data_IF_175678415090
#
_entry.id   IF_175678415090
#
_cell.length_a   1.000
_cell.length_b   1.000
_cell.length_c   1.000
_cell.angle_alpha   90.00
_cell.angle_beta   90.00
_cell.angle_gamma   90.00
#
_symmetry.space_group_name_H-M   'P 1'
#
loop_
_entity.id
_entity.type
_entity.pdbx_description
1 polymer ?
#
# COMPACT_ATOMS: atom_id res chain seq x y z
N UNK A 1 9.60 -19.53 23.20
CA UNK A 1 10.32 -18.65 22.31
C UNK A 1 10.04 -18.56 21.17
N UNK A 2 9.49 -17.32 20.64
CA UNK A 2 8.98 -17.12 19.28
C UNK A 2 9.88 -17.39 18.24
N UNK A 3 11.55 -17.60 18.08
CA UNK A 3 12.37 -18.03 17.02
C UNK A 3 12.25 -17.06 16.37
N UNK A 4 12.27 -15.39 16.76
CA UNK A 4 12.60 -14.51 15.90
C UNK A 4 13.97 -14.12 16.27
N UNK A 5 15.00 -14.51 16.58
CA UNK A 5 16.26 -14.37 16.31
C UNK A 5 17.31 -15.37 16.50
N UNK A 6 18.22 -15.30 15.65
CA UNK A 6 19.08 -16.10 15.64
C UNK A 6 20.37 -15.31 15.82
N UNK A 7 21.31 -15.88 16.54
CA UNK A 7 22.83 -16.13 16.68
C UNK A 7 23.80 -16.36 15.62
N UNK A 8 23.94 -15.39 15.17
CA UNK A 8 25.27 -15.68 14.02
C UNK A 8 26.06 -16.67 14.10
N UNK A 9 26.63 -17.83 13.72
CA UNK A 9 27.62 -18.70 14.30
C UNK A 9 28.64 -18.66 13.78
N UNK A 10 29.49 -17.09 13.49
CA UNK A 10 30.65 -16.76 12.81
C UNK A 10 31.19 -15.99 13.86
N UNK A 11 31.47 -16.10 15.19
CA UNK A 11 32.72 -15.29 15.70
C UNK A 11 32.52 -13.87 16.07
N UNK A 12 31.34 -13.07 16.06
CA UNK A 12 31.01 -11.74 16.23
C UNK A 12 29.46 -11.72 16.27
N UNK A 13 29.24 -11.02 17.60
CA UNK A 13 28.12 -11.27 18.64
C UNK A 13 27.06 -10.50 17.63
N UNK A 14 27.37 -10.39 16.37
CA UNK A 14 25.58 -10.04 15.36
C UNK A 14 24.19 -10.88 15.93
N UNK A 15 23.33 -9.92 16.56
CA UNK A 15 22.16 -10.99 16.27
C UNK A 15 21.26 -10.34 14.97
N UNK A 16 21.28 -11.47 13.88
CA UNK A 16 20.70 -10.90 13.04
C UNK A 16 19.18 -11.23 13.25
N UNK A 17 18.07 -10.64 12.33
CA UNK A 17 16.59 -11.30 12.30
C UNK A 17 16.36 -11.96 11.51
N UNK A 18 15.85 -13.61 12.07
CA UNK A 18 15.25 -14.49 11.45
C UNK A 18 14.73 -14.22 10.30
N UNK A 19 14.46 -15.32 9.49
CA UNK A 19 13.87 -15.33 7.99
C UNK A 19 12.31 -15.10 8.48
N UNK A 20 11.84 -15.90 9.67
CA UNK A 20 10.10 -15.61 10.16
C UNK A 20 10.26 -13.98 10.20
N UNK A 21 10.98 -13.21 10.93
CA UNK A 21 11.09 -12.19 11.79
C UNK A 21 10.75 -10.87 10.50
N UNK A 22 11.79 -11.37 9.34
CA UNK A 22 11.64 -10.40 8.06
C UNK A 22 10.83 -10.62 7.48
N UNK A 23 10.10 -11.77 7.11
CA UNK A 23 8.99 -11.91 6.36
C UNK A 23 7.85 -11.51 6.96
N UNK A 24 7.51 -11.54 9.01
CA UNK A 24 6.55 -10.37 9.50
C UNK A 24 6.41 -9.35 9.31
N UNK A 25 7.89 -8.52 9.50
CA UNK A 25 8.22 -7.15 9.50
C UNK A 25 7.71 -6.61 8.03
N UNK A 26 8.29 -7.16 6.56
CA UNK A 26 7.58 -7.19 5.37
C UNK A 26 6.32 -7.20 5.17
N UNK A 27 5.31 -8.52 5.65
CA UNK A 27 3.88 -8.02 5.82
C UNK A 27 3.52 -7.06 6.60
N UNK A 28 3.73 -6.84 7.89
CA UNK A 28 3.36 -5.72 8.46
C UNK A 28 3.44 -4.59 7.64
N UNK A 29 4.78 -4.01 6.98
CA UNK A 29 4.79 -3.04 5.91
C UNK A 29 4.19 -2.57 5.18
N UNK A 30 3.33 -4.10 4.62
CA UNK A 30 2.92 -3.92 2.99
C UNK A 30 1.61 -3.54 3.84
N UNK A 31 1.00 -4.42 4.86
CA UNK A 31 -0.11 -3.87 5.74
C UNK A 31 -0.23 -2.28 5.96
N UNK A 32 0.64 -1.82 6.54
CA UNK A 32 0.73 -0.22 6.35
C UNK A 32 0.39 0.31 5.27
N UNK A 33 0.79 -0.34 3.77
CA UNK A 33 0.72 0.81 2.86
C UNK A 33 -0.82 0.94 2.44
N UNK A 34 -1.83 0.41 3.35
CA UNK A 34 -3.21 0.55 2.78
C UNK A 34 -3.71 1.82 3.41
N UNK A 35 -3.41 1.56 4.61
CA UNK A 35 -4.01 3.25 5.70
C UNK A 35 -5.02 2.96 6.41
N UNK A 36 -5.37 3.90 6.56
CA UNK A 36 -7.08 4.35 6.95
C UNK A 36 -7.80 4.75 5.68
N UNK A 37 -8.84 3.40 5.81
CA UNK A 37 -9.81 3.67 4.72
C UNK A 37 -11.19 3.85 5.13
N UNK A 38 -12.03 3.98 4.49
CA UNK A 38 -13.04 5.05 4.19
C UNK A 38 -14.30 3.64 4.46
N UNK A 39 -15.34 3.39 4.76
CA UNK A 39 -16.49 2.55 4.95
C UNK A 39 -17.18 2.43 3.53
N UNK A 40 -16.49 1.42 2.95
CA UNK A 40 -17.13 0.83 1.60
C UNK A 40 -18.07 -0.74 1.78
N UNK A 41 -17.61 -0.84 0.15
CA UNK A 41 -18.59 -2.62 0.71
C UNK A 41 -17.74 -3.46 1.57
N UNK A 42 -18.18 -4.63 2.45
CA UNK A 42 -17.55 -5.20 2.81
C UNK A 42 -16.21 -5.74 2.20
N UNK A 43 -15.48 -5.89 2.86
CA UNK A 43 -13.47 -6.00 2.03
C UNK A 43 -12.85 -6.65 3.34
N UNK A 44 -11.53 -7.11 3.11
CA UNK A 44 -10.59 -7.40 4.14
C UNK A 44 -9.84 -6.40 4.81
N UNK A 45 -10.03 -5.17 4.56
CA UNK A 45 -9.22 -3.89 5.12
C UNK A 45 -9.77 -3.31 6.23
N UNK A 46 -9.26 -3.35 7.55
CA UNK A 46 -9.47 -2.62 8.73
C UNK A 46 -9.88 -1.04 8.17
N UNK A 47 -11.03 -0.26 8.56
CA UNK A 47 -11.22 1.29 8.80
C UNK A 47 -11.42 1.32 10.29
N UNK A 48 -10.70 2.66 10.39
CA UNK A 48 -11.22 3.17 11.69
C UNK A 48 -12.69 3.48 12.63
N UNK A 49 -13.56 2.77 11.42
CA UNK A 49 -15.60 2.95 12.07
C UNK A 49 -15.41 0.99 12.65
N UNK A 50 -15.93 1.59 13.73
CA UNK A 50 -16.77 0.68 14.27
C UNK A 50 -17.74 -0.15 13.30
N UNK A 51 -18.25 -1.59 13.26
CA UNK A 51 -19.42 -2.25 12.54
C UNK A 51 -18.68 -3.58 11.52
N UNK A 52 -19.75 -4.36 11.41
CA UNK A 52 -19.14 -5.87 10.60
C UNK A 52 -17.96 -5.94 9.94
N UNK A 53 -17.27 -6.55 10.45
CA UNK A 53 -15.43 -6.89 10.10
C UNK A 53 -15.24 -8.07 11.41
N UNK A 54 -14.29 -8.54 10.66
CA UNK A 54 -13.35 -9.90 11.27
C UNK A 54 -12.51 -9.46 12.87
N UNK A 55 -11.83 -8.11 12.51
CA UNK A 55 -11.31 -8.01 13.86
C UNK A 55 -11.92 -6.84 15.07
N UNK A 56 -11.67 -7.46 16.19
CA UNK A 56 -12.05 -6.30 16.96
C UNK A 56 -11.16 -5.58 17.57
N UNK A 57 -12.16 -4.44 18.00
CA UNK A 57 -11.35 -2.99 18.82
C UNK A 57 -11.15 -3.52 20.38
N UNK A 58 -10.98 -2.47 21.08
CA UNK A 58 -10.40 -2.85 22.63
C UNK A 58 -11.75 -2.51 22.97
N UNK A 59 -12.58 -1.87 22.31
CA UNK A 59 -14.10 -1.61 23.32
C UNK A 59 -14.85 -3.01 23.19
N UNK A 60 -16.00 -2.45 24.03
CA UNK A 60 -17.06 -3.88 24.37
C UNK A 60 -18.31 -2.97 24.91
N UNK A 61 -19.30 -3.41 24.31
CA UNK A 61 -20.94 -2.92 24.58
C UNK A 61 -21.66 -3.67 25.19
N UNK A 62 -22.76 -3.55 25.37
CA UNK A 62 -23.87 -4.36 26.15
C UNK A 62 -24.31 -4.86 24.84
N UNK A 63 -24.50 -6.03 24.96
CA UNK A 63 -25.32 -6.93 24.20
C UNK A 63 -26.78 -6.51 23.52
N UNK A 64 -26.38 -6.62 22.47
CA UNK A 64 -28.19 -6.09 21.92
C UNK A 64 -28.88 -7.06 21.02
N UNK A 65 -29.98 -6.47 20.81
CA UNK A 65 -30.56 -8.25 19.99
C UNK A 65 -30.49 -7.70 18.66
N UNK A 66 -29.56 -9.17 17.91
CA UNK A 66 -29.06 -8.60 16.32
C UNK A 66 -27.58 -8.96 16.57
N UNK A 67 -26.64 -8.30 17.88
CA UNK A 67 -25.58 -9.14 17.28
C UNK A 67 -24.87 -10.03 17.68
N UNK A 68 -23.69 -10.48 16.81
CA UNK A 68 -23.34 -11.74 16.69
C UNK A 68 -22.99 -12.05 17.74
N UNK A 69 -23.24 -13.69 18.50
CA UNK A 69 -22.97 -14.23 19.47
C UNK A 69 -21.64 -14.73 19.42
N UNK A 70 -20.68 -14.46 18.35
CA UNK A 70 -19.05 -15.13 17.68
C UNK A 70 -18.55 -13.80 18.34
N UNK A 71 -18.83 -12.83 19.13
CA UNK A 71 -17.99 -11.79 19.18
C UNK A 71 -18.34 -11.70 20.82
N UNK A 72 -19.00 -12.45 21.74
CA UNK A 72 -19.17 -12.44 22.36
C UNK A 72 -17.66 -12.35 23.41
N UNK A 73 -17.72 -11.30 24.28
CA UNK A 73 -16.77 -10.43 25.45
C UNK A 73 -16.99 -11.69 26.61
N UNK A 74 -16.39 -12.77 26.64
CA UNK A 74 -17.17 -13.96 27.47
C UNK A 74 -16.38 -13.82 28.81
N UNK A 75 -15.66 -12.91 29.00
CA UNK A 75 -14.92 -13.32 30.46
C UNK A 75 -15.36 -11.71 30.84
N UNK A 76 -15.62 -10.38 29.93
CA UNK A 76 -16.65 -9.55 30.78
C UNK A 76 -18.07 -9.46 31.10
N UNK A 77 -18.51 -10.89 30.47
CA UNK A 77 -19.82 -11.12 30.94
C UNK A 77 -19.63 -12.12 32.07
N UNK A 78 -19.08 -12.74 32.09
CA UNK A 78 -18.62 -13.82 33.56
C UNK A 78 -18.64 -12.90 34.42
N UNK A 79 -18.07 -11.41 34.52
CA UNK A 79 -17.60 -10.90 35.49
C UNK A 79 -19.20 -9.69 35.80
N UNK A 80 -19.76 -9.50 34.97
CA UNK A 80 -20.95 -9.08 35.42
C UNK A 80 -22.00 -9.83 35.78
N UNK A 81 -22.15 -11.44 35.28
CA UNK A 81 -22.97 -12.19 35.93
C UNK A 81 -22.36 -12.29 37.37
N UNK A 82 -21.23 -12.72 37.83
CA UNK A 82 -20.83 -12.60 39.15
C UNK A 82 -20.97 -11.16 39.94
N UNK A 83 -20.99 -10.20 39.28
CA UNK A 83 -21.10 -9.04 40.31
C UNK A 83 -22.71 -9.05 40.51
N UNK A 84 -23.67 -8.97 39.09
CA UNK A 84 -24.96 -9.30 39.13
C UNK A 84 -25.91 -9.79 40.15
N UNK A 85 -25.48 -11.27 40.11
CA UNK A 85 -26.31 -12.66 40.74
C UNK A 85 -25.23 -13.08 41.73
N UNK A 86 -24.35 -13.08 41.92
CA UNK A 86 -23.11 -13.44 43.25
C UNK A 86 -22.34 -14.65 42.83
N UNK A 87 -22.04 -15.37 43.82
CA UNK A 87 -21.11 -16.13 43.30
C UNK A 87 -21.52 -17.95 43.50
N UNK A 88 -22.42 -17.95 44.59
CA UNK A 88 -22.99 -19.34 44.99
C UNK A 88 -24.22 -20.13 43.94
N UNK A 89 -24.87 -19.34 43.19
CA UNK A 89 -25.02 -20.07 41.87
C UNK A 89 -24.93 -18.91 40.80
N UNK A 90 -24.80 -19.52 39.38
CA UNK A 90 -23.96 -19.27 38.27
C UNK A 90 -25.41 -18.63 37.52
N UNK A 91 -25.85 -17.57 37.56
CA UNK A 91 -26.72 -17.09 36.72
C UNK A 91 -26.43 -16.19 35.92
N UNK A 92 -26.61 -16.58 34.51
CA UNK A 92 -26.09 -15.27 33.22
C UNK A 92 -27.12 -14.60 32.42
N UNK A 93 -27.61 -13.50 32.27
CA UNK A 93 -29.07 -13.30 32.12
C UNK A 93 -28.69 -12.04 30.57
N UNK A 94 -29.40 -11.88 29.56
CA UNK A 94 -28.96 -11.01 28.57
C UNK A 94 -28.41 -9.39 29.04
N UNK A 95 -28.77 -9.13 30.25
CA UNK A 95 -28.35 -7.65 30.37
C UNK A 95 -26.22 -7.92 31.11
N UNK A 96 -26.22 -9.26 31.37
CA UNK A 96 -24.48 -9.79 31.82
C UNK A 96 -23.99 -9.77 30.51
N UNK A 97 -24.68 -9.66 29.38
CA UNK A 97 -23.78 -9.84 28.36
C UNK A 97 -22.98 -8.68 27.67
N UNK A 98 -21.71 -8.60 27.55
CA UNK A 98 -21.03 -7.51 26.41
C UNK A 98 -20.50 -8.65 25.14
N UNK A 99 -20.33 -7.66 24.26
CA UNK A 99 -19.81 -8.01 22.96
C UNK A 99 -18.58 -6.99 22.71
N UNK A 100 -17.69 -7.75 21.71
CA UNK A 100 -16.89 -6.82 21.20
C UNK A 100 -17.27 -5.84 20.51
N UNK A 101 -17.01 -4.75 19.93
CA UNK A 101 -16.94 -3.84 18.82
C UNK A 101 -16.01 -4.66 17.80
N UNK A 102 -16.85 -4.66 16.47
CA UNK A 102 -15.37 -5.01 15.12
C UNK A 102 -15.22 -3.92 14.61
N UNK A 103 -14.01 -4.06 13.65
CA UNK A 103 -14.04 -2.55 12.53
C UNK A 103 -14.59 -2.97 11.69
N UNK A 104 -15.17 -2.06 10.77
CA UNK A 104 -15.77 -2.20 9.59
C UNK A 104 -14.60 -2.89 8.41
N UNK A 105 -14.96 -3.54 7.61
CA UNK A 105 -13.96 -3.87 6.43
C UNK A 105 -14.35 -3.86 5.46
N UNK A 106 -13.59 -2.80 5.01
CA UNK A 106 -14.04 -2.09 2.98
C UNK A 106 -13.11 -2.68 2.46
N UNK A 107 -13.81 -2.79 1.25
CA UNK A 107 -13.01 -3.41 -0.29
C UNK A 107 -11.79 -2.06 -0.70
N UNK A 108 -11.36 -2.19 -1.78
CA UNK A 108 -10.27 -1.52 -2.42
C UNK A 108 -10.39 -1.49 -3.97
N UNK A 109 -10.26 -0.40 -4.24
CA UNK A 109 -9.80 -0.28 -6.10
C UNK A 109 -7.81 0.19 -6.46
N UNK A 110 -7.28 -0.68 -6.79
CA UNK A 110 -6.09 -0.67 -7.24
C UNK A 110 -5.49 -0.33 -8.45
N UNK A 111 -4.54 0.61 -8.46
CA UNK A 111 -3.75 0.57 -10.04
C UNK A 111 -2.58 0.39 -9.75
N UNK A 112 -1.76 -0.95 -10.62
CA UNK A 112 -0.04 -0.75 -10.40
C UNK A 112 0.16 -0.12 -11.67
N UNK A 113 1.29 0.62 -11.73
CA UNK A 113 1.81 1.26 -12.83
C UNK A 113 3.36 1.02 -12.88
N UNK A 114 3.69 0.45 -13.79
CA UNK A 114 5.09 -0.09 -13.87
C UNK A 114 5.80 0.94 -15.38
N UNK A 115 6.85 1.31 -14.35
CA UNK A 115 7.65 2.08 -15.21
C UNK A 115 8.44 1.02 -16.51
N UNK A 116 8.69 1.33 -18.21
CA UNK A 116 9.19 0.39 -18.69
C UNK A 116 10.20 1.28 -20.02
N UNK A 117 10.65 2.94 -19.27
CA UNK A 117 11.22 3.81 -19.70
C UNK A 117 13.00 2.99 -19.68
N UNK A 118 13.56 3.58 -20.94
CA UNK A 118 14.88 3.33 -21.26
C UNK A 118 15.81 3.27 -19.63
N UNK A 119 15.46 4.26 -19.15
CA UNK A 119 16.09 4.73 -18.01
C UNK A 119 16.42 3.42 -16.39
N UNK A 120 15.38 2.36 -17.03
CA UNK A 120 15.20 0.94 -16.49
C UNK A 120 16.63 0.12 -16.52
N UNK A 121 17.20 0.34 -17.81
CA UNK A 121 18.30 -0.29 -17.80
C UNK A 121 19.25 0.03 -17.82
N UNK A 122 19.63 1.26 -17.60
CA UNK A 122 20.79 2.37 -17.88
C UNK A 122 21.54 2.27 -16.90
N UNK A 123 23.12 2.68 -17.81
CA UNK A 123 24.00 2.94 -16.59
C UNK A 123 24.36 1.25 -16.40
N UNK A 124 23.74 -0.02 -16.77
CA UNK A 124 24.50 -0.82 -16.39
C UNK A 124 23.94 -1.29 -15.42
N UNK A 125 23.02 -0.76 -15.02
CA UNK A 125 21.67 -1.54 -13.62
C UNK A 125 20.41 -2.15 -14.28
N UNK A 126 20.21 -3.17 -14.20
CA UNK A 126 19.26 -3.87 -14.51
C UNK A 126 17.35 -3.85 -13.55
N UNK A 127 17.51 -2.27 -13.90
CA UNK A 127 16.28 -1.89 -12.78
C UNK A 127 14.68 -2.58 -13.18
N UNK A 128 14.29 -3.37 -14.18
CA UNK A 128 13.28 -4.03 -14.69
C UNK A 128 13.12 -5.00 -14.12
N UNK A 129 14.20 -5.74 -13.66
CA UNK A 129 13.77 -7.18 -13.12
C UNK A 129 13.46 -7.60 -11.67
N UNK A 130 14.10 -6.17 -11.32
CA UNK A 130 13.44 -6.23 -10.10
C UNK A 130 12.03 -5.54 -9.95
N UNK A 131 11.91 -4.86 -10.72
CA UNK A 131 10.24 -3.90 -11.06
C UNK A 131 9.43 -5.20 -11.38
N UNK A 132 9.75 -6.11 -12.30
CA UNK A 132 8.70 -7.08 -12.23
C UNK A 132 8.77 -8.09 -10.96
N UNK A 133 9.57 -8.68 -10.03
CA UNK A 133 9.19 -9.32 -9.20
C UNK A 133 8.55 -8.73 -8.19
N UNK A 134 8.88 -7.15 -7.81
CA UNK A 134 7.87 -6.48 -6.89
C UNK A 134 6.81 -6.19 -7.70
N UNK A 135 6.35 -5.82 -8.77
CA UNK A 135 5.09 -6.24 -9.24
C UNK A 135 4.13 -7.53 -9.35
N UNK A 136 5.11 -8.37 -9.44
CA UNK A 136 4.36 -9.86 -9.51
C UNK A 136 4.43 -9.88 -7.47
N UNK A 137 4.99 -9.77 -7.07
CA UNK A 137 4.47 -9.95 -5.92
C UNK A 137 3.73 -9.27 -5.23
N UNK A 138 3.54 -8.07 -5.28
CA UNK A 138 2.52 -7.23 -4.99
C UNK A 138 1.16 -7.29 -4.97
N UNK A 139 0.89 -7.73 -6.76
CA UNK A 139 -0.03 -8.44 -7.22
C UNK A 139 -0.56 -9.82 -6.67
N UNK A 140 -0.18 -11.05 -6.56
CA UNK A 140 -0.05 -11.73 -5.40
C UNK A 140 -0.50 -11.27 -4.55
N UNK A 141 0.21 -10.62 -3.41
CA UNK A 141 0.19 -10.58 -2.43
C UNK A 141 -1.66 -9.97 -2.30
N UNK A 142 -2.11 -9.00 -2.92
CA UNK A 142 -3.29 -8.28 -3.00
C UNK A 142 -4.49 -9.09 -3.39
N UNK A 143 -4.21 -10.03 -4.34
CA UNK A 143 -5.14 -10.77 -4.87
C UNK A 143 -5.28 -12.15 -3.85
N UNK A 144 -4.20 -12.55 -3.31
CA UNK A 144 -4.39 -13.64 -2.09
C UNK A 144 -5.01 -12.83 -0.71
N UNK A 145 -4.82 -12.08 -0.24
CA UNK A 145 -5.06 -11.37 1.24
C UNK A 145 -6.34 -10.81 1.14
N UNK A 146 -6.26 -9.98 -0.24
CA UNK A 146 -7.59 -9.31 -0.13
C UNK A 146 -8.38 -9.73 -1.85
N UNK A 147 -9.03 -10.93 -1.98
CA UNK A 147 -9.78 -11.65 -3.11
C UNK A 147 -11.23 -10.53 -3.35
N UNK A 148 -11.58 -9.77 -2.70
CA UNK A 148 -12.79 -8.84 -2.67
C UNK A 148 -12.25 -7.34 -3.76
N UNK A 149 -11.03 -7.62 -3.82
CA UNK A 149 -10.39 -5.86 -4.28
C UNK A 149 -10.65 -5.65 -5.41
N UNK A 150 -10.25 -4.87 -6.28
CA UNK A 150 -10.21 -4.77 -7.85
C UNK A 150 -8.72 -4.42 -7.73
N UNK A 151 -7.60 -5.11 -8.94
CA UNK A 151 -6.38 -4.39 -9.03
C UNK A 151 -6.06 -4.29 -10.72
N UNK A 152 -5.85 -3.35 -10.93
CA UNK A 152 -5.72 -2.94 -12.18
C UNK A 152 -4.30 -2.49 -12.53
N UNK A 153 -3.70 -3.35 -14.18
CA UNK A 153 -2.07 -2.87 -14.04
C UNK A 153 -1.85 -2.33 -15.61
N UNK A 154 -1.16 -1.32 -15.57
CA UNK A 154 -0.54 -0.78 -16.77
C UNK A 154 0.96 -0.38 -16.52
N UNK A 155 1.18 -0.16 -17.83
CA UNK A 155 2.57 0.87 -18.40
C UNK A 155 2.70 1.92 -18.52
N UNK A 156 4.10 2.34 -17.73
CA UNK A 156 4.19 3.85 -18.66
C UNK A 156 5.46 3.80 -19.05
N UNK A 157 5.54 4.60 -20.26
CA UNK A 157 6.85 5.14 -21.06
C UNK A 157 6.76 6.76 -21.81
N UNK A 158 6.62 6.52 -23.13
CA UNK A 158 6.39 7.83 -23.86
C UNK A 158 5.00 7.95 -23.58
N UNK A 159 3.93 7.01 -23.38
CA UNK A 159 3.04 6.92 -23.68
C UNK A 159 2.70 5.55 -22.67
N UNK A 160 1.01 5.48 -21.94
CA UNK A 160 0.35 4.49 -20.84
C UNK A 160 -0.52 3.86 -21.68
N UNK A 161 -0.33 2.25 -22.01
CA UNK A 161 -1.37 1.65 -22.06
C UNK A 161 -1.94 0.18 -20.31
N UNK A 162 -2.90 -0.40 -20.57
CA UNK A 162 -3.31 -1.31 -19.70
C UNK A 162 -2.46 -2.61 -19.78
N UNK A 163 -2.51 -3.22 -18.73
CA UNK A 163 -2.01 -4.86 -19.25
C UNK A 163 -2.05 -5.54 -18.35
N UNK A 164 -2.45 -7.37 -18.77
CA UNK A 164 -2.55 -8.30 -18.15
C UNK A 164 -2.04 -8.66 -17.02
N UNK A 165 -1.65 -9.72 -15.93
CA UNK A 165 -0.79 -10.05 -14.87
C UNK A 165 -0.09 -10.78 -15.55
N UNK A 166 -0.65 -11.95 -16.47
CA UNK A 166 0.69 -12.19 -17.52
C UNK A 166 1.78 -12.22 -18.12
N UNK A 167 1.33 -10.94 -18.14
CA UNK A 167 2.34 -9.76 -19.15
C UNK A 167 3.41 -9.39 -18.36
N UNK A 168 3.46 -9.15 -17.07
CA UNK A 168 4.38 -8.69 -16.28
C UNK A 168 6.02 -9.15 -16.54
N UNK A 169 5.89 -10.83 -16.60
CA UNK A 169 7.19 -11.13 -16.57
C UNK A 169 8.09 -11.16 -17.83
N UNK A 170 7.31 -11.47 -18.86
CA UNK A 170 7.37 -10.48 -20.14
C UNK A 170 7.90 -9.36 -20.71
N UNK A 171 7.22 -8.07 -19.89
CA UNK A 171 7.90 -6.63 -20.10
C UNK A 171 8.88 -6.73 -20.22
N UNK A 172 9.58 -5.88 -21.20
CA UNK A 172 10.69 -5.25 -22.17
C UNK A 172 10.61 -3.65 -22.15
N UNK A 173 11.86 -3.21 -21.66
CA UNK A 173 12.00 -1.54 -22.15
C UNK A 173 12.03 -1.46 -23.29
N UNK A 174 11.43 -0.47 -23.34
CA UNK A 174 11.21 0.21 -24.91
C UNK A 174 12.51 1.40 -24.51
N UNK A 175 12.36 1.92 -26.08
CA UNK A 175 13.89 3.63 -26.24
C UNK A 175 12.91 4.18 -25.87
N UNK A 176 12.21 4.17 -25.07
CA UNK A 176 10.91 5.58 -24.27
C UNK A 176 11.63 6.20 -23.08
N UNK A 177 11.19 7.54 -22.93
CA UNK A 177 11.39 8.32 -21.82
C UNK A 177 10.12 8.07 -20.90
N UNK A 178 10.40 8.80 -19.50
CA UNK A 178 9.55 8.73 -18.43
C UNK A 178 8.68 9.26 -18.38
N UNK A 179 6.83 9.40 -19.02
CA UNK A 179 5.65 10.29 -19.00
C UNK A 179 4.98 9.75 -17.92
N UNK A 180 5.51 10.10 -16.40
CA UNK A 180 4.79 9.96 -15.25
C UNK A 180 3.33 10.43 -15.71
N UNK A 181 3.29 11.42 -16.25
CA UNK A 181 2.06 12.28 -16.31
C UNK A 181 0.70 11.18 -17.37
N UNK A 182 1.34 10.69 -18.18
CA UNK A 182 0.28 9.74 -18.57
C UNK A 182 -0.27 8.79 -18.20
N UNK A 183 0.74 7.95 -17.55
CA UNK A 183 0.29 6.94 -16.42
C UNK A 183 -0.58 7.28 -15.51
N UNK A 184 -0.19 8.48 -14.67
CA UNK A 184 -1.41 8.90 -13.83
C UNK A 184 -2.69 9.16 -14.20
N UNK A 185 -2.63 9.97 -15.25
CA UNK A 185 -3.77 10.19 -16.13
C UNK A 185 -4.90 8.98 -16.21
N UNK A 186 -3.75 8.21 -16.64
CA UNK A 186 -4.60 6.41 -17.13
C UNK A 186 -5.11 5.75 -16.02
N UNK A 187 -4.51 5.91 -14.73
CA UNK A 187 -4.62 5.20 -13.49
C UNK A 187 -5.82 6.19 -13.10
N UNK A 188 -6.08 7.42 -12.81
CA UNK A 188 -7.27 8.20 -12.62
C UNK A 188 -8.50 7.86 -13.33
N UNK A 189 -8.44 7.20 -14.67
CA UNK A 189 -9.78 7.15 -15.51
C UNK A 189 -10.19 5.89 -15.24
N UNK A 190 -8.98 4.87 -14.90
CA UNK A 190 -9.17 4.02 -14.62
C UNK A 190 -10.14 3.62 -13.17
N UNK A 191 -9.17 4.61 -12.03
CA UNK A 191 -10.08 4.34 -10.90
C UNK A 191 -11.38 5.12 -10.93
N UNK A 192 -11.62 6.21 -11.64
CA UNK A 192 -13.06 7.13 -12.04
C UNK A 192 -14.16 6.02 -12.41
N UNK A 193 -13.48 4.91 -13.00
CA UNK A 193 -14.76 3.93 -13.40
C UNK A 193 -15.06 3.18 -12.03
N UNK A 194 -14.21 2.34 -10.78
CA UNK A 194 -14.42 2.21 -10.50
C UNK A 194 -15.52 2.29 -9.26
N UNK A 195 -16.69 2.09 -8.94
CA UNK A 195 -17.44 2.08 -7.80
C UNK A 195 -17.07 2.07 -6.30
N UNK A 196 -16.00 1.72 -5.93
CA UNK A 196 -15.16 1.58 -4.65
C UNK A 196 -14.81 3.17 -4.40
N UNK A 197 -14.76 3.64 -3.07
CA UNK A 197 -14.26 5.08 -2.24
C UNK A 197 -13.17 4.92 -1.98
N UNK A 198 -12.33 3.71 -2.15
CA UNK A 198 -11.13 3.65 -1.55
C UNK A 198 -10.87 3.16 -2.58
N UNK A 199 -9.40 4.16 -3.11
CA UNK A 199 -8.18 4.01 -4.12
C UNK A 199 -7.05 4.27 -3.93
N UNK A 200 -6.13 3.19 -4.97
CA UNK A 200 -4.90 3.51 -4.43
C UNK A 200 -3.89 3.52 -5.79
N UNK A 201 -3.03 4.00 -6.08
CA UNK A 201 -1.85 4.00 -6.97
C UNK A 201 -0.73 3.23 -6.73
N UNK A 202 -0.12 2.32 -6.93
CA UNK A 202 0.96 2.01 -7.01
C UNK A 202 2.16 2.24 -7.98
N UNK A 203 3.20 2.96 -7.44
CA UNK A 203 4.05 3.30 -8.89
C UNK A 203 5.55 2.30 -8.52
N UNK A 204 5.94 2.07 -9.65
CA UNK A 204 7.06 0.91 -10.26
C UNK A 204 7.91 2.25 -10.67
N UNK A 205 8.93 2.33 -10.60
CA UNK A 205 9.83 3.70 -11.47
C UNK A 205 11.65 3.94 -10.61
N UNK A 206 12.56 4.16 -11.54
CA UNK A 206 13.76 4.99 -11.50
C UNK A 206 13.29 6.34 -10.72
N UNK A 207 12.24 6.93 -10.63
CA UNK A 207 11.92 8.18 -10.63
C UNK A 207 12.09 9.44 -11.18
N UNK A 208 12.67 9.79 -12.48
CA UNK A 208 12.77 10.73 -12.94
C UNK A 208 11.76 10.70 -14.21
N UNK A 209 10.68 11.85 -14.06
CA UNK A 209 9.66 12.09 -15.09
C UNK A 209 10.84 13.27 -16.31
N UNK A 210 10.69 12.75 -17.58
CA UNK A 210 11.56 13.21 -18.79
C UNK A 210 10.58 13.67 -19.99
N UNK A 211 9.33 13.39 -19.58
CA UNK A 211 8.39 13.29 -21.41
C UNK A 211 6.85 13.62 -20.73
N UNK A 212 6.44 14.95 -21.35
CA UNK A 212 5.04 15.33 -21.47
C UNK A 212 4.44 14.62 -23.09
N UNK A 213 3.15 14.57 -22.82
CA UNK A 213 2.74 14.69 -24.22
C UNK A 213 1.76 15.59 -24.31
N UNK A 214 2.00 17.10 -25.39
CA UNK A 214 1.62 18.25 -25.57
C UNK A 214 0.80 17.99 -27.27
N UNK A 215 -0.32 17.78 -26.95
CA UNK A 215 -1.51 17.43 -27.89
C UNK A 215 -0.75 16.21 -29.41
N UNK A 216 -0.25 16.39 -30.02
CA UNK A 216 0.11 15.12 -31.13
C UNK A 216 1.87 14.72 -30.86
N UNK A 217 2.56 16.09 -29.99
CA UNK A 217 3.90 16.00 -29.79
C UNK A 217 4.70 15.59 -28.48
N UNK A 218 5.77 15.54 -28.33
CA UNK A 218 6.15 14.67 -26.96
C UNK A 218 7.40 15.99 -27.08
N UNK A 219 7.19 16.23 -25.55
CA UNK A 219 7.82 17.50 -24.81
C UNK A 219 9.23 16.22 -23.93
N UNK A 220 10.22 16.43 -24.51
CA UNK A 220 11.05 15.62 -24.32
C UNK A 220 12.38 16.27 -23.56
N UNK A 221 12.82 16.09 -22.27
CA UNK A 221 14.32 16.15 -21.83
C UNK A 221 15.01 15.12 -20.57
N UNK A 222 15.84 14.77 -20.96
CA UNK A 222 16.26 13.80 -19.71
C UNK A 222 17.46 14.57 -19.67
N UNK A 223 17.98 15.20 -19.67
CA UNK A 223 19.33 15.65 -18.54
C UNK A 223 18.74 16.79 -17.56
N UNK A 224 19.00 17.02 -16.64
CA UNK A 224 18.43 17.02 -14.99
C UNK A 224 16.91 17.04 -14.92
N UNK A 225 16.49 17.54 -14.22
CA UNK A 225 14.80 17.51 -13.18
C UNK A 225 14.30 19.08 -14.30
N UNK A 226 13.70 18.77 -15.47
CA UNK A 226 13.04 20.04 -16.65
C UNK A 226 11.48 20.58 -15.36
N UNK A 227 11.54 21.69 -15.14
CA UNK A 227 10.83 22.60 -14.52
C UNK A 227 9.57 22.37 -15.11
N UNK A 228 9.11 21.89 -16.40
CA UNK A 228 7.97 22.36 -16.70
C UNK A 228 7.24 20.66 -16.72
N UNK A 229 8.12 19.62 -16.86
CA UNK A 229 8.03 18.42 -16.29
C UNK A 229 7.52 17.88 -15.10
N UNK A 230 8.57 18.69 -14.02
CA UNK A 230 8.44 18.00 -13.08
C UNK A 230 7.29 18.80 -12.26
N UNK A 231 6.69 20.19 -12.92
CA UNK A 231 5.62 21.14 -12.55
C UNK A 231 4.47 19.66 -12.37
N UNK A 232 4.64 19.59 -13.64
CA UNK A 232 2.98 19.08 -14.38
C UNK A 232 2.76 17.72 -13.56
N UNK A 233 4.02 17.08 -13.42
CA UNK A 233 3.66 15.77 -12.28
C UNK A 233 3.61 16.04 -10.99
N UNK A 234 4.01 17.11 -10.60
CA UNK A 234 3.72 17.75 -8.79
C UNK A 234 2.01 18.04 -9.10
N UNK A 235 1.76 18.82 -10.32
CA UNK A 235 -0.03 19.37 -10.05
C UNK A 235 -0.56 17.82 -10.26
N UNK A 236 -0.54 16.79 -10.76
CA UNK A 236 -1.59 15.69 -10.68
C UNK A 236 -1.18 14.76 -9.40
N UNK A 237 0.43 14.97 -8.99
CA UNK A 237 -0.04 14.29 -7.79
C UNK A 237 -0.46 15.03 -6.31
N UNK A 238 -0.94 16.46 -6.88
CA UNK A 238 -1.85 17.50 -5.79
C UNK A 238 -3.34 16.93 -6.58
N UNK A 239 -3.74 16.74 -7.49
CA UNK A 239 -4.67 16.12 -8.05
C UNK A 239 -5.27 15.02 -7.60
N UNK A 240 -4.40 14.21 -7.35
CA UNK A 240 -4.57 12.65 -6.61
C UNK A 240 -5.00 12.93 -5.20
N UNK A 241 -4.23 13.66 -4.33
CA UNK A 241 -4.34 14.04 -3.40
C UNK A 241 -6.18 14.53 -2.86
N UNK A 242 -6.04 15.58 -4.29
CA UNK A 242 -7.68 16.13 -3.65
C UNK A 242 -8.71 15.10 -3.91
N UNK A 243 -8.41 14.16 -4.87
CA UNK A 243 -9.45 12.78 -4.76
C UNK A 243 -9.12 11.58 -3.90
N UNK A 244 -8.71 11.97 -2.82
CA UNK A 244 -8.24 10.83 -1.89
C UNK A 244 -7.35 9.60 -2.71
N UNK A 245 -7.10 9.77 -3.52
CA UNK A 245 -6.05 8.62 -3.97
C UNK A 245 -4.58 9.04 -4.09
N UNK A 246 -4.07 7.74 -2.94
CA UNK A 246 -2.74 8.02 -2.41
C UNK A 246 -2.12 7.28 -3.46
N UNK A 247 -0.92 7.92 -3.73
CA UNK A 247 0.31 7.06 -4.41
C UNK A 247 1.43 6.83 -3.56
N UNK A 248 1.41 5.21 -3.62
CA UNK A 248 2.49 4.48 -3.04
C UNK A 248 3.87 4.05 -4.15
N UNK A 249 5.07 4.85 -4.02
CA UNK A 249 5.93 4.88 -5.06
C UNK A 249 6.77 4.02 -4.53
N UNK A 250 7.43 2.94 -5.38
CA UNK A 250 8.25 1.67 -5.39
C UNK A 250 9.73 2.56 -6.11
N UNK A 251 10.69 3.15 -5.62
CA UNK A 251 11.22 3.60 -6.36
C UNK A 251 12.55 2.69 -6.08
N UNK A 252 13.11 1.54 -7.61
CA UNK A 252 14.48 1.20 -7.67
C UNK A 252 15.44 2.20 -8.33
N UNK A 253 16.41 3.13 -7.67
CA UNK A 253 17.45 3.27 -7.93
C UNK A 253 17.97 4.07 -6.23
N UNK A 254 19.47 4.46 -6.56
CA UNK A 254 19.92 4.66 -5.08
C UNK A 254 20.39 6.24 -5.76
N UNK A 255 19.83 6.92 -6.61
CA UNK A 255 20.50 8.21 -6.96
C UNK A 255 19.98 9.09 -6.44
N UNK A 256 20.68 9.85 -5.71
CA UNK A 256 20.12 11.27 -4.37
C UNK A 256 19.54 12.50 -5.39
N UNK A 257 19.80 12.28 -6.57
CA UNK A 257 19.03 13.57 -7.10
C UNK A 257 17.58 13.14 -7.60
N UNK A 258 17.23 11.60 -7.97
CA UNK A 258 16.15 11.32 -8.15
C UNK A 258 15.38 10.88 -6.50
N UNK A 259 15.69 10.49 -5.55
CA UNK A 259 14.68 10.47 -4.41
C UNK A 259 14.49 11.72 -3.96
N UNK A 260 15.16 13.13 -4.29
CA UNK A 260 14.67 14.05 -3.97
C UNK A 260 13.25 14.63 -4.95
N UNK A 261 12.80 14.20 -6.12
CA UNK A 261 11.92 14.32 -6.35
C UNK A 261 10.74 13.63 -6.49
N UNK A 262 11.32 12.47 -5.67
CA UNK A 262 10.43 11.47 -5.41
C UNK A 262 9.69 11.80 -3.80
N UNK A 263 10.74 12.69 -3.17
CA UNK A 263 10.25 13.31 -1.95
C UNK A 263 9.16 13.95 -2.03
N UNK A 264 9.53 15.15 -3.08
CA UNK A 264 9.09 15.96 -3.08
C UNK A 264 7.39 15.99 -3.36
N UNK A 265 7.65 14.94 -4.74
CA UNK A 265 6.23 14.20 -5.01
C UNK A 265 5.66 13.42 -4.21
N UNK A 266 6.22 12.40 -3.18
CA UNK A 266 5.54 11.72 -2.00
C UNK A 266 4.79 12.77 -1.27
N UNK A 267 5.69 13.67 -0.89
CA UNK A 267 4.85 14.63 -0.13
C UNK A 267 3.56 15.57 -0.61
N UNK A 268 4.22 16.02 -1.64
CA UNK A 268 2.92 16.83 -2.50
C UNK A 268 1.12 15.65 -2.40
N UNK A 269 1.27 14.42 -2.81
CA UNK A 269 0.34 13.54 -2.95
C UNK A 269 0.09 12.97 -1.50
N UNK A 270 0.86 13.16 -0.26
CA UNK A 270 0.85 12.83 0.86
C UNK A 270 0.98 11.17 0.69
N UNK A 271 1.28 10.80 0.15
CA UNK A 271 1.76 9.05 -0.30
C UNK A 271 3.17 8.62 0.35
N UNK A 272 3.38 7.45 0.25
CA UNK A 272 4.20 6.59 0.63
C UNK A 272 5.48 6.58 -0.04
N UNK A 273 6.86 6.72 0.14
CA UNK A 273 7.74 5.86 -0.64
C UNK A 273 8.76 4.81 0.02
N UNK A 274 8.67 3.87 -0.82
CA UNK A 274 9.76 2.97 -0.61
C UNK A 274 11.12 3.29 -1.48
N UNK A 275 12.09 2.92 -0.93
CA UNK A 275 13.33 2.86 -1.80
C UNK A 275 13.89 1.70 -1.45
N UNK A 276 14.56 0.71 -2.51
CA UNK A 276 14.68 -0.57 -2.89
C UNK A 276 16.17 -0.49 -3.12
N UNK A 277 16.84 -1.13 -2.87
CA UNK A 277 18.47 -1.32 -3.59
C UNK A 277 18.43 -2.67 -4.70
N UNK A 278 19.69 -2.82 -5.31
CA UNK A 278 19.34 -3.52 -6.57
C UNK A 278 19.10 -4.91 -6.31
N UNK A 279 19.60 -4.86 -5.09
CA UNK A 279 19.35 -6.55 -4.42
C UNK A 279 18.32 -7.16 -4.37
N UNK A 280 17.11 -6.52 -4.64
CA UNK A 280 15.62 -6.61 -4.30
C UNK A 280 14.84 -6.23 -2.86
N UNK A 281 13.40 -6.80 -2.54
CA UNK A 281 12.48 -6.40 -1.95
C UNK A 281 13.13 -6.34 -0.55
N UNK A 282 14.53 -6.82 -0.02
CA UNK A 282 14.89 -7.08 1.36
C UNK A 282 15.59 -5.73 2.01
N UNK A 283 15.47 -4.67 1.11
CA UNK A 283 15.63 -3.49 2.20
C UNK A 283 15.25 -2.32 1.76
N UNK A 284 13.60 -2.80 2.00
CA UNK A 284 13.31 -0.83 1.75
C UNK A 284 12.78 -0.37 3.03
N UNK A 285 13.47 0.96 2.57
CA UNK A 285 13.38 2.18 3.35
C UNK A 285 11.85 2.44 3.11
N UNK A 286 11.12 2.67 4.21
CA UNK A 286 9.63 2.61 4.53
C UNK A 286 9.65 4.65 4.97
N UNK A 287 9.28 5.33 3.61
CA UNK A 287 9.32 6.80 4.03
C UNK A 287 7.82 7.19 3.74
N UNK A 288 7.35 7.53 5.32
CA UNK A 288 5.70 7.95 5.15
C UNK A 288 5.77 9.64 5.63
N UNK A 289 4.58 10.18 4.84
CA UNK A 289 4.83 11.24 4.61
C UNK A 289 2.73 11.82 5.93
N UNK A 290 2.31 10.86 5.69
CA UNK A 290 1.30 11.10 6.66
C UNK A 290 1.43 11.79 7.80
N UNK A 291 1.34 13.15 7.81
CA UNK A 291 1.64 14.01 9.29
C UNK A 291 2.50 13.65 10.14
N UNK A 292 3.68 13.81 10.38
CA UNK A 292 4.14 14.90 11.34
C UNK A 292 2.86 15.52 12.50
N UNK A 293 2.17 15.01 13.10
CA UNK A 293 1.46 16.13 14.12
C UNK A 293 2.79 16.33 14.77
N UNK A 294 3.09 17.49 14.99
CA UNK A 294 3.71 17.94 16.10
C UNK A 294 3.42 17.82 17.38
N UNK A 295 4.17 16.92 18.70
CA UNK A 295 3.49 17.36 19.83
C UNK A 295 4.13 18.80 20.17
#
# INVERSE_FOLDING_TARGET
ERGYIQRDGDGNGGMGPTRKLEISLRQKSLDDIFGDLKKARSGKHNTSIIGQGDEYTADVKPYEFGDSLENLAVTNSLRNAYINHGIDEFNLTQEDLEVHETYYQSQMSSVLMIDISHSMILYGEDRITPAKKVALALAEFIQTRYPKDTLDILVFGDDAWPIELKDIPYLQVGPYHTNTVAGLELALDILKHRRNPNKQIFMITDGKPTCLKIGKNYYKNSFGLDRKIVNRCLNLAMRCKKLDVPITTFMIARDPYLVRFVEAFTQTNNGKAFYSSLQGLGSFVLENYKKRKRK
#
